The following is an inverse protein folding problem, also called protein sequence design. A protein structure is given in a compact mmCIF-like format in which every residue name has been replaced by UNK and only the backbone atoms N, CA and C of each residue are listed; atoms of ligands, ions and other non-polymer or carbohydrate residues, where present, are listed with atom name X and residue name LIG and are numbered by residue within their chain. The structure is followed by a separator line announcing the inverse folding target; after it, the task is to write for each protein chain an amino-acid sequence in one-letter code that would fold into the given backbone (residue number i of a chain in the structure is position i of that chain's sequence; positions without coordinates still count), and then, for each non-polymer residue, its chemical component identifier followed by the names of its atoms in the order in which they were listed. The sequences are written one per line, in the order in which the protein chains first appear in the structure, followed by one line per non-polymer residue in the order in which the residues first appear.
data_IF_312807739885
#
_entry.id   IF_312807739885
#
_cell.length_a   1.000
_cell.length_b   1.000
_cell.length_c   1.000
_cell.angle_alpha   90.00
_cell.angle_beta   90.00
_cell.angle_gamma   90.00
#
_symmetry.space_group_name_H-M   'P 1'
#
loop_
_entity.id
_entity.type
_entity.pdbx_description
1 polymer ?
#
# COMPACT_ATOMS: atom_id res chain seq x y z
N UNK A 1 1.75 21.96 5.56
CA UNK A 1 0.04 21.49 5.16
C UNK A 1 0.42 21.47 3.84
N UNK A 2 1.27 22.36 2.81
CA UNK A 2 1.81 21.84 1.31
C UNK A 2 2.32 20.35 1.21
N UNK A 3 3.18 19.77 1.71
CA UNK A 3 3.39 18.59 1.72
C UNK A 3 2.80 17.72 2.18
N UNK A 4 1.74 17.90 3.09
CA UNK A 4 0.72 17.04 3.56
C UNK A 4 -0.20 16.79 2.22
N UNK A 5 -0.53 17.72 1.87
CA UNK A 5 -1.31 17.85 0.53
C UNK A 5 -1.04 16.98 -0.89
N UNK A 6 0.53 17.02 -0.82
CA UNK A 6 1.50 16.28 -2.35
C UNK A 6 1.51 15.01 -1.27
N UNK A 7 1.83 14.89 -0.66
CA UNK A 7 1.40 13.45 -0.37
C UNK A 7 0.01 12.37 -0.24
N UNK A 8 -0.71 13.34 0.45
CA UNK A 8 -2.42 12.99 0.15
C UNK A 8 -2.58 12.29 -1.49
N UNK A 9 -2.12 13.43 -2.13
CA UNK A 9 -2.74 13.48 -3.89
C UNK A 9 -2.23 12.58 -4.42
N UNK A 10 -0.56 12.04 -4.00
CA UNK A 10 0.63 10.76 -4.62
C UNK A 10 0.03 9.66 -4.18
N UNK A 11 -0.37 9.67 -2.99
CA UNK A 11 -0.80 8.48 -2.51
C UNK A 11 -2.35 7.89 -3.08
N UNK A 12 -3.14 8.86 -3.38
CA UNK A 12 -4.57 8.40 -4.02
C UNK A 12 -4.49 7.98 -5.14
N UNK A 13 -3.11 8.07 -6.25
CA UNK A 13 -2.79 8.15 -7.58
C UNK A 13 -1.72 6.76 -7.48
N UNK A 14 -0.75 6.43 -6.42
CA UNK A 14 -0.20 5.40 -6.17
C UNK A 14 -1.12 4.24 -5.44
N UNK A 15 -1.76 4.16 -5.19
CA UNK A 15 -3.24 3.07 -4.26
C UNK A 15 -3.56 2.27 -5.44
N UNK A 16 -4.08 2.94 -6.44
CA UNK A 16 -4.76 1.90 -7.41
C UNK A 16 -3.47 1.10 -8.20
N UNK A 17 -2.96 1.62 -8.51
CA UNK A 17 -1.37 1.58 -9.45
C UNK A 17 -0.91 0.11 -8.65
N UNK A 18 -0.52 0.47 -7.80
CA UNK A 18 0.13 -0.65 -6.53
C UNK A 18 -0.51 -1.75 -5.83
N UNK A 19 -2.17 -1.25 -6.00
CA UNK A 19 -3.42 -2.93 -6.40
C UNK A 19 -3.18 -3.67 -7.30
N UNK A 20 -3.15 -2.74 -8.67
CA UNK A 20 -3.12 -3.09 -10.23
C UNK A 20 -1.51 -4.66 -10.20
N UNK A 21 -0.49 -4.16 -9.46
CA UNK A 21 0.62 -4.37 -9.00
C UNK A 21 0.98 -5.93 -8.16
N UNK A 22 -0.39 -5.75 -7.65
CA UNK A 22 -0.19 -6.96 -6.77
C UNK A 22 -1.12 -7.89 -7.19
N UNK A 23 -1.94 -7.84 -7.54
CA UNK A 23 -3.05 -8.64 -8.64
C UNK A 23 -2.12 -9.05 -10.25
N UNK A 24 -1.37 -8.44 -10.76
CA UNK A 24 -0.17 -8.92 -11.84
C UNK A 24 0.78 -9.98 -11.06
N UNK A 25 1.16 -9.41 -9.98
CA UNK A 25 1.80 -10.37 -8.70
C UNK A 25 1.31 -11.88 -8.70
N UNK A 26 0.15 -11.63 -8.74
CA UNK A 26 -0.60 -13.16 -8.26
C UNK A 26 -0.77 -13.78 -9.77
N UNK A 27 -1.17 -12.95 -10.72
CA UNK A 27 -0.97 -13.84 -12.05
C UNK A 27 0.39 -14.43 -12.49
N UNK A 28 1.46 -13.62 -12.20
CA UNK A 28 2.57 -14.38 -13.10
C UNK A 28 3.18 -15.53 -11.55
N UNK A 29 2.85 -15.28 -10.69
CA UNK A 29 3.15 -16.40 -9.44
C UNK A 29 2.22 -17.69 -9.81
N UNK A 30 1.29 -17.41 -10.40
CA UNK A 30 0.97 -18.77 -10.65
C UNK A 30 1.42 -19.40 -12.19
N UNK A 31 2.10 -18.55 -13.12
CA UNK A 31 2.75 -18.84 -13.90
C UNK A 31 3.88 -19.41 -13.47
N UNK A 32 4.59 -18.83 -12.90
CA UNK A 32 5.96 -18.98 -12.31
C UNK A 32 5.96 -20.47 -10.98
N UNK A 33 5.26 -20.65 -10.43
CA UNK A 33 5.01 -21.73 -9.47
C UNK A 33 4.05 -22.34 -9.47
N UNK A 34 2.55 -22.53 -10.28
CA UNK A 34 1.83 -23.28 -10.46
C UNK A 34 0.32 -22.51 -9.15
N UNK A 35 0.66 -21.59 -8.59
CA UNK A 35 -0.39 -21.60 -7.60
C UNK A 35 -0.28 -19.47 -7.53
N UNK A 36 -1.71 -19.45 -7.43
CA UNK A 36 -1.67 -18.15 -7.35
C UNK A 36 -1.30 -17.10 -6.08
N UNK A 37 -1.46 -18.01 -5.22
CA UNK A 37 -1.05 -17.61 -3.83
C UNK A 37 -0.61 -18.50 -2.51
N UNK A 38 1.20 -18.18 -2.32
CA UNK A 38 1.78 -19.56 -1.29
C UNK A 38 2.10 -18.86 -0.36
N UNK A 39 1.70 -17.55 0.49
CA UNK A 39 2.28 -17.35 1.71
C UNK A 39 3.50 -17.11 1.60
N UNK A 40 4.23 -16.79 0.72
CA UNK A 40 5.93 -16.40 0.05
C UNK A 40 5.37 -14.77 0.87
N UNK A 41 6.71 -14.38 1.60
CA UNK A 41 6.97 -13.14 2.15
C UNK A 41 6.81 -11.62 1.31
N UNK A 42 6.85 -12.32 0.03
CA UNK A 42 6.79 -11.16 -1.26
C UNK A 42 5.26 -10.69 -1.41
N UNK A 43 4.73 -11.72 -1.96
CA UNK A 43 2.95 -11.58 -1.94
C UNK A 43 2.56 -11.30 -0.76
N UNK A 44 2.91 -11.85 0.26
CA UNK A 44 1.99 -10.94 1.73
C UNK A 44 2.24 -9.76 2.16
N UNK A 45 3.62 -9.37 2.29
CA UNK A 45 3.97 -8.24 2.15
C UNK A 45 3.59 -7.25 1.48
N UNK A 46 2.92 -7.74 -0.29
CA UNK A 46 2.98 -6.48 -1.17
C UNK A 46 1.10 -6.83 -0.60
N UNK A 47 0.63 -7.19 -0.21
CA UNK A 47 -0.58 -6.95 0.31
C UNK A 47 -1.36 -6.00 1.53
N UNK A 48 -0.17 -6.81 2.35
CA UNK A 48 -0.18 -5.74 3.65
C UNK A 48 -0.59 -4.65 3.92
N UNK A 49 0.99 -4.02 2.40
CA UNK A 49 1.30 -2.65 2.71
C UNK A 49 0.24 -2.29 1.26
N UNK A 50 -0.46 -2.66 0.52
CA UNK A 50 -1.57 -2.29 0.17
C UNK A 50 -2.56 -2.13 1.04
N UNK A 51 -3.27 -3.01 2.09
CA UNK A 51 -4.18 -2.81 2.76
C UNK A 51 -3.62 -1.59 3.96
N UNK A 52 -2.41 -1.36 4.29
CA UNK A 52 -1.82 -0.04 5.44
C UNK A 52 -2.34 0.93 4.49
N UNK A 53 -2.12 1.26 3.15
CA UNK A 53 -2.07 2.42 2.30
C UNK A 53 -3.74 3.21 2.16
N UNK A 54 -4.78 1.40 1.87
CA UNK A 54 -6.13 1.48 2.16
C UNK A 54 -6.31 2.28 3.42
N UNK A 55 -5.74 1.97 4.36
CA UNK A 55 -5.92 2.28 5.33
C UNK A 55 -5.99 3.49 5.52
N UNK A 56 -4.75 4.52 5.61
CA UNK A 56 -4.50 5.53 5.29
C UNK A 56 -5.23 6.74 4.50
N UNK A 57 -5.67 6.23 3.41
CA UNK A 57 -6.57 6.68 2.72
C UNK A 57 -7.88 6.84 3.46
N UNK A 58 -8.37 5.95 3.94
CA UNK A 58 -9.87 5.69 4.42
C UNK A 58 -9.64 6.93 5.81
N UNK A 59 -8.82 6.60 6.93
CA UNK A 59 -8.58 7.27 7.69
C UNK A 59 -8.87 9.33 7.79
N UNK A 60 -7.97 8.87 6.26
CA UNK A 60 -8.16 10.63 5.77
C UNK A 60 -9.27 11.31 5.16
N UNK A 61 -10.04 10.33 4.63
CA UNK A 61 -11.32 10.36 4.07
C UNK A 61 -12.19 10.75 5.48
N UNK A 62 -12.06 10.37 6.50
CA UNK A 62 -12.64 10.42 7.51
C UNK A 62 -12.81 12.15 8.28
N UNK A 63 -12.94 13.29 8.00
CA UNK A 63 -13.04 14.28 8.07
C UNK A 63 -12.07 14.57 10.08
N UNK A 64 -11.63 13.52 10.61
CA UNK A 64 -11.74 14.24 12.28
C UNK A 64 -9.87 13.99 12.01
N UNK A 65 -9.38 13.29 11.05
CA UNK A 65 -7.66 12.97 11.47
C UNK A 65 -6.29 13.62 10.63
N UNK A 66 -6.58 14.94 10.31
CA UNK A 66 -6.35 15.97 9.48
C UNK A 66 -4.45 16.00 10.09
N UNK A 67 -4.52 15.52 10.83
CA UNK A 67 -3.14 15.90 11.78
C UNK A 67 -2.32 14.72 11.54
N UNK A 68 -0.88 15.19 12.07
CA UNK A 68 0.29 14.08 12.14
C UNK A 68 0.58 12.69 12.52
N UNK A 69 -0.66 12.12 13.45
CA UNK A 69 -0.97 10.80 12.97
C UNK A 69 -0.55 10.04 11.60
N UNK A 70 -1.56 10.77 10.56
CA UNK A 70 -1.58 10.17 9.43
C UNK A 70 -0.35 10.03 8.46
N UNK A 71 0.39 10.93 8.93
CA UNK A 71 2.17 11.24 8.33
C UNK A 71 2.52 9.93 8.84
N UNK A 72 2.42 9.44 10.10
CA UNK A 72 3.30 8.10 10.51
C UNK A 72 2.12 6.80 9.64
N UNK A 73 1.25 6.96 9.25
CA UNK A 73 1.18 5.83 8.92
C UNK A 73 1.59 5.55 7.16
N UNK A 74 1.82 7.00 6.65
CA UNK A 74 2.07 6.71 5.60
C UNK A 74 3.94 6.48 5.68
N UNK A 75 4.56 6.44 6.84
CA UNK A 75 5.89 6.72 6.92
C UNK A 75 6.10 4.76 6.96
N UNK A 76 4.77 4.35 8.00
CA UNK A 76 4.94 2.93 8.27
C UNK A 76 4.71 1.98 6.86
N UNK A 77 4.10 2.85 6.10
CA UNK A 77 3.45 1.80 4.74
C UNK A 77 5.01 1.95 3.67
N UNK A 78 5.41 3.12 3.97
CA UNK A 78 6.80 3.22 3.50
C UNK A 78 8.13 1.89 3.72
N UNK A 79 8.12 2.01 5.46
CA UNK A 79 8.70 0.96 5.90
C UNK A 79 8.56 -0.60 5.04
N UNK A 80 7.19 -0.98 5.14
CA UNK A 80 6.54 -2.27 5.15
C UNK A 80 7.26 -2.82 3.51
N UNK A 81 7.54 -1.26 2.82
CA UNK A 81 7.06 -1.21 1.05
C UNK A 81 8.98 -1.77 0.93
N UNK A 82 9.87 -0.80 2.41
CA UNK A 82 11.61 -1.33 2.04
C UNK A 82 11.60 -2.83 2.32
N UNK A 83 10.79 -2.90 3.34
CA UNK A 83 11.08 -4.79 3.98
C UNK A 83 10.19 -5.54 2.54
N UNK A 84 9.33 -5.09 2.21
CA UNK A 84 8.84 -5.85 0.51
C UNK A 84 9.45 -6.14 0.03
N UNK A 85 11.49 -5.58 -0.62
CA UNK A 85 12.23 -5.63 -1.26
C UNK A 85 13.04 -7.03 -1.39
#
# INVERSE_FOLDING_TARGET
QTLDRIAYRTTIFAFPIFGFGVIFGAIWAEEAWGRYWGWDPKGTVSFIAWVIYAAYLHARSTAGWRDKKAAWINVAGFVAMVFNL
#
